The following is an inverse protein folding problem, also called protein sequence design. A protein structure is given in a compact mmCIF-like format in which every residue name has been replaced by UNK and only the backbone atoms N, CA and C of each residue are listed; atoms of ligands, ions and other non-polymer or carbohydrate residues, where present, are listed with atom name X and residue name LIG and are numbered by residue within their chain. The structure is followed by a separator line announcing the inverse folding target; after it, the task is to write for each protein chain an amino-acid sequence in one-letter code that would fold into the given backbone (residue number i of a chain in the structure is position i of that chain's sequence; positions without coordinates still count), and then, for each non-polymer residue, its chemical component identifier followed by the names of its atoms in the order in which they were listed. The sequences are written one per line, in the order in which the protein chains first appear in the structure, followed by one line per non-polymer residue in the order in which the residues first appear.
data_IF_795374708542
#
_entry.id   IF_795374708542
#
_cell.length_a   1.000
_cell.length_b   1.000
_cell.length_c   1.000
_cell.angle_alpha   90.00
_cell.angle_beta   90.00
_cell.angle_gamma   90.00
#
_symmetry.space_group_name_H-M   'P 1'
#
loop_
_entity.id
_entity.type
_entity.pdbx_description
1 polymer ?
#
# COMPACT_ATOMS: atom_id res chain seq x y z
N UNK A 1 -26.83 6.74 36.41
CA UNK A 1 -25.08 7.08 35.79
C UNK A 1 -24.64 6.00 35.29
N UNK A 2 -24.60 5.90 33.72
CA UNK A 2 -23.80 4.51 33.84
C UNK A 2 -23.06 4.82 32.27
N UNK A 3 -22.15 4.94 33.01
CA UNK A 3 -21.30 5.91 32.08
C UNK A 3 -19.46 5.39 32.14
N UNK A 4 -19.71 4.25 32.56
CA UNK A 4 -18.27 3.34 33.14
C UNK A 4 -18.21 2.23 32.40
N UNK A 5 -18.88 1.47 31.41
CA UNK A 5 -18.74 -0.73 31.15
C UNK A 5 -18.28 -0.43 29.73
N UNK A 6 -18.00 1.26 28.73
CA UNK A 6 -17.07 0.42 27.65
C UNK A 6 -15.59 0.25 28.21
N UNK A 7 -15.37 -1.07 27.95
CA UNK A 7 -13.66 -1.30 28.35
C UNK A 7 -12.96 -0.93 27.59
N UNK A 8 -11.79 -0.34 27.74
CA UNK A 8 -10.75 0.44 27.33
C UNK A 8 -10.19 -0.65 25.77
N UNK A 9 -10.93 -0.16 24.78
CA UNK A 9 -10.46 -0.30 23.43
C UNK A 9 -8.56 -1.08 23.50
N UNK A 10 -8.17 -1.72 23.17
CA UNK A 10 -7.00 -2.41 22.32
C UNK A 10 -6.99 -1.33 21.75
N UNK A 11 -6.31 -0.16 21.77
CA UNK A 11 -5.59 0.51 21.05
C UNK A 11 -4.89 0.15 20.04
N UNK A 12 -5.20 0.09 18.83
CA UNK A 12 -4.36 -0.64 17.55
C UNK A 12 -3.30 0.37 17.08
N UNK A 13 -2.03 -0.25 16.65
CA UNK A 13 -1.40 0.77 16.74
C UNK A 13 -1.28 1.91 15.34
N UNK A 14 -1.39 2.95 16.10
CA UNK A 14 -1.75 4.46 14.76
C UNK A 14 -0.78 3.86 13.78
N UNK A 15 -0.68 4.32 12.60
CA UNK A 15 -0.33 4.49 11.74
C UNK A 15 1.72 5.12 11.49
N UNK A 16 1.59 6.09 12.38
CA UNK A 16 2.84 6.78 12.96
C UNK A 16 3.63 5.73 14.01
N UNK A 17 2.93 5.08 15.10
CA UNK A 17 4.04 4.17 15.67
C UNK A 17 3.71 2.94 15.02
N UNK A 18 2.97 2.29 13.94
CA UNK A 18 3.39 1.14 12.93
C UNK A 18 4.89 1.63 11.89
N UNK A 19 4.78 2.91 11.26
CA UNK A 19 5.85 3.38 10.93
C UNK A 19 6.99 3.42 11.51
N UNK A 20 7.20 3.70 12.94
CA UNK A 20 8.26 4.12 13.66
C UNK A 20 9.20 2.30 13.75
N UNK A 21 8.35 1.40 13.84
CA UNK A 21 8.81 -0.10 13.53
C UNK A 21 8.91 -0.69 12.43
N UNK A 22 9.09 0.07 11.65
CA UNK A 22 9.45 0.09 9.89
C UNK A 22 10.70 0.13 10.01
N UNK A 23 11.76 -0.81 9.27
CA UNK A 23 12.90 -0.63 8.76
C UNK A 23 13.40 0.64 7.26
N UNK A 24 14.32 1.08 6.85
CA UNK A 24 14.13 1.94 5.83
C UNK A 24 14.63 0.85 4.84
N UNK A 25 14.76 -0.81 5.07
CA UNK A 25 14.54 -1.77 3.81
C UNK A 25 13.53 -1.70 3.47
N UNK A 26 12.26 -1.29 4.02
CA UNK A 26 11.37 -1.73 3.84
C UNK A 26 10.40 -1.03 2.90
N UNK A 27 11.38 0.14 1.92
CA UNK A 27 10.96 0.81 0.75
C UNK A 27 10.59 2.39 1.14
N UNK A 28 10.30 3.19 0.24
CA UNK A 28 9.84 4.76 -0.05
C UNK A 28 8.20 4.53 0.51
N UNK A 29 7.83 5.33 1.76
CA UNK A 29 6.90 5.68 1.69
C UNK A 29 5.96 6.54 0.97
N UNK A 30 5.33 5.93 0.17
CA UNK A 30 4.52 6.85 -0.96
C UNK A 30 2.99 7.10 -0.99
N UNK A 31 2.24 6.55 -0.02
CA UNK A 31 1.34 6.76 0.60
C UNK A 31 0.18 6.32 1.50
N UNK A 32 -0.54 7.08 2.29
CA UNK A 32 -1.05 6.72 3.77
C UNK A 32 -2.41 7.03 3.53
N UNK A 33 -3.44 6.22 4.30
CA UNK A 33 -4.40 6.65 4.72
C UNK A 33 -5.24 6.42 5.98
N UNK A 34 -6.20 6.47 6.62
CA UNK A 34 -6.72 5.86 8.00
C UNK A 34 -6.73 4.25 7.94
N UNK A 35 -7.11 3.56 6.67
CA UNK A 35 -7.15 2.28 6.60
C UNK A 35 -5.54 1.63 6.22
N UNK A 36 -4.54 2.32 5.61
CA UNK A 36 -3.50 1.77 5.05
C UNK A 36 -2.27 2.02 4.53
N UNK A 37 -0.88 1.84 5.25
CA UNK A 37 -0.04 2.52 4.46
C UNK A 37 1.12 1.78 3.03
N UNK A 38 1.27 2.68 2.31
CA UNK A 38 1.98 2.44 1.27
C UNK A 38 3.68 2.44 1.55
N UNK A 39 4.58 1.26 1.14
CA UNK A 39 5.96 1.74 0.67
C UNK A 39 6.15 1.27 -0.10
N UNK A 40 7.37 1.34 -1.40
CA UNK A 40 7.30 0.81 -2.35
C UNK A 40 8.80 1.18 -3.08
N UNK A 41 9.79 0.38 -3.71
CA UNK A 41 10.40 0.59 -4.16
C UNK A 41 10.45 -0.18 -6.28
N UNK A 42 11.13 0.44 -7.00
CA UNK A 42 11.56 -0.48 -7.86
C UNK A 42 12.38 -1.40 -8.16
N UNK A 43 12.25 -2.52 -8.55
CA UNK A 43 13.38 -3.64 -9.31
C UNK A 43 13.10 -3.77 -10.74
N UNK A 44 14.54 -4.39 -11.38
CA UNK A 44 14.92 -4.30 -12.71
C UNK A 44 15.44 -6.02 -13.27
N UNK A 45 14.80 -6.75 -13.50
CA UNK A 45 14.95 -8.13 -14.04
C UNK A 45 14.63 -8.23 -15.24
N UNK A 46 16.35 -8.79 -16.26
CA UNK A 46 15.68 -9.15 -17.39
C UNK A 46 15.77 -8.45 -18.04
N UNK A 47 15.72 -6.82 -18.07
CA UNK A 47 14.68 -5.80 -18.69
C UNK A 47 13.37 -5.42 -18.32
N UNK A 48 13.06 -6.32 -17.83
CA UNK A 48 11.54 -5.83 -17.09
C UNK A 48 11.92 -5.59 -15.91
N UNK A 49 10.63 -4.10 -15.78
CA UNK A 49 10.61 -3.07 -14.35
C UNK A 49 9.03 -3.86 -13.64
N UNK A 50 9.70 -3.85 -12.42
CA UNK A 50 8.74 -3.98 -11.37
C UNK A 50 8.63 -2.63 -10.11
N UNK A 51 7.38 -2.60 -10.15
CA UNK A 51 7.16 -1.99 -8.62
C UNK A 51 6.61 -2.73 -7.87
N UNK A 52 7.90 -2.61 -6.84
CA UNK A 52 7.06 -3.73 -5.34
C UNK A 52 6.78 -2.60 -4.24
N UNK A 53 5.39 -2.98 -4.34
CA UNK A 53 4.74 -2.34 -3.14
C UNK A 53 4.54 -3.44 -2.02
N UNK A 54 4.72 -2.34 -0.62
CA UNK A 54 4.68 -2.88 0.44
C UNK A 54 3.42 -2.30 1.11
N UNK A 55 2.05 -3.20 1.41
CA UNK A 55 0.81 -3.01 2.05
C UNK A 55 0.93 -3.04 3.59
N UNK A 56 0.24 -2.35 4.33
CA UNK A 56 -0.02 -2.60 5.75
C UNK A 56 -1.33 -2.08 5.88
N UNK A 57 -2.36 -2.93 5.86
CA UNK A 57 -4.08 -2.65 5.93
C UNK A 57 -4.38 -2.75 7.76
N UNK A 58 -5.21 -2.07 7.80
CA UNK A 58 -5.86 -2.45 9.60
C UNK A 58 -6.83 -3.38 8.90
N UNK A 59 -7.50 -3.71 7.82
CA UNK A 59 -8.38 -4.92 7.16
C UNK A 59 -8.00 -5.88 6.11
N UNK A 60 -7.74 -7.17 5.89
CA UNK A 60 -7.68 -8.22 5.60
C UNK A 60 -8.08 -8.13 4.33
N UNK A 61 -7.47 -9.27 3.02
CA UNK A 61 -7.73 -8.91 1.60
C UNK A 61 -7.08 -9.81 0.77
N UNK A 62 -7.45 -10.97 -0.13
CA UNK A 62 -7.20 -11.44 -1.05
C UNK A 62 -7.66 -11.33 -2.53
N UNK A 63 -6.67 -11.63 -3.30
CA UNK A 63 -6.91 -11.85 -5.00
C UNK A 63 -6.62 -13.01 -5.87
N UNK A 64 -7.71 -13.28 -6.44
CA UNK A 64 -7.31 -14.37 -7.31
C UNK A 64 -7.58 -14.14 -8.46
N UNK A 65 -7.50 -12.86 -8.68
CA UNK A 65 -7.57 -12.19 -10.19
C UNK A 65 -6.57 -10.65 -10.48
N UNK A 66 -5.60 -10.66 -9.74
CA UNK A 66 -5.04 -9.60 -9.52
C UNK A 66 -5.31 -8.34 -8.72
N UNK A 67 -4.24 -7.18 -8.71
CA UNK A 67 -4.77 -5.83 -8.57
C UNK A 67 -4.98 -4.98 -9.35
N UNK A 68 -4.73 -3.51 -9.10
CA UNK A 68 -4.39 -2.58 -9.50
C UNK A 68 -3.76 -1.46 -8.72
N UNK A 69 -2.74 -0.70 -9.40
CA UNK A 69 -2.37 0.43 -8.37
C UNK A 69 -2.25 1.76 -9.26
N UNK A 70 -3.20 2.47 -8.85
CA UNK A 70 -3.23 3.96 -9.37
C UNK A 70 -2.97 5.03 -9.22
N UNK A 71 -2.05 5.61 -9.75
CA UNK A 71 -1.44 6.82 -9.25
C UNK A 71 -2.17 8.25 -9.58
N UNK A 72 -2.52 8.85 -9.40
CA UNK A 72 -2.84 10.43 -9.87
C UNK A 72 -2.95 11.16 -9.65
N UNK A 73 -2.53 12.56 -10.24
CA UNK A 73 -1.93 13.80 -10.05
C UNK A 73 -2.36 14.99 -11.47
N UNK A 74 -2.14 16.08 -11.19
CA UNK A 74 -2.48 17.22 -12.16
C UNK A 74 -2.39 16.99 -13.43
N UNK A 75 -1.11 16.33 -13.81
CA UNK A 75 -0.79 15.93 -15.25
C UNK A 75 -1.37 14.46 -15.83
N UNK A 76 -1.84 14.50 -14.90
CA UNK A 76 -2.84 12.78 -15.55
C UNK A 76 -3.01 12.05 -14.65
N UNK A 77 -3.35 10.49 -14.77
CA UNK A 77 -3.47 9.18 -14.42
C UNK A 77 -3.29 8.13 -15.10
N UNK A 78 -2.43 7.37 -13.84
CA UNK A 78 -1.62 5.90 -14.72
C UNK A 78 -2.07 4.86 -14.03
N UNK A 79 -2.27 3.80 -14.19
CA UNK A 79 -2.50 2.25 -13.75
C UNK A 79 -1.71 1.14 -13.74
N UNK A 80 -1.37 0.52 -12.91
CA UNK A 80 -0.19 -0.48 -12.75
C UNK A 80 -1.31 -1.88 -12.74
N UNK A 81 -1.04 -2.68 -13.44
CA UNK A 81 -1.71 -3.92 -12.86
C UNK A 81 -0.70 -4.53 -12.28
N UNK A 82 -0.97 -5.39 -11.13
CA UNK A 82 -0.70 -6.46 -10.62
C UNK A 82 -0.01 -7.61 -11.66
N UNK A 83 1.31 -8.06 -11.41
CA UNK A 83 2.10 -9.11 -12.22
C UNK A 83 1.78 -10.21 -11.54
N UNK A 84 0.80 -10.63 -10.89
CA UNK A 84 0.31 -11.99 -10.46
C UNK A 84 -0.94 -11.59 -10.31
N UNK A 85 -1.69 -12.92 -10.34
CA UNK A 85 -2.72 -12.51 -10.31
C UNK A 85 -3.13 -12.93 -8.47
N UNK A 86 -2.82 -13.93 -8.10
CA UNK A 86 -3.35 -14.81 -6.56
C UNK A 86 -2.43 -14.51 -5.78
N UNK A 87 -2.81 -13.78 -4.34
CA UNK A 87 -2.11 -13.03 -3.30
C UNK A 87 -3.18 -13.28 -1.99
N UNK A 88 -2.08 -13.05 -1.29
CA UNK A 88 -3.32 -12.68 -0.10
C UNK A 88 -2.14 -12.14 1.06
N UNK A 89 -3.31 -11.22 2.10
CA UNK A 89 -2.28 -10.46 3.05
C UNK A 89 -2.18 -11.37 4.31
N UNK A 90 -1.11 -11.62 5.43
CA UNK A 90 -0.95 -11.90 6.56
C UNK A 90 -1.10 -11.37 7.46
N UNK A 91 -1.71 -11.43 8.39
CA UNK A 91 -1.29 -10.52 10.14
C UNK A 91 -0.02 -10.54 10.57
N UNK A 92 0.55 -9.29 10.67
CA UNK A 92 1.49 -9.42 11.23
C UNK A 92 1.58 -9.00 12.68
N UNK A 93 1.72 -9.92 13.64
CA UNK A 93 0.91 -9.36 14.96
C UNK A 93 1.94 -8.28 15.53
N UNK A 94 3.35 -8.12 15.32
CA UNK A 94 4.19 -6.98 16.25
C UNK A 94 3.30 -5.46 15.66
N UNK A 95 2.87 -5.72 14.25
CA UNK A 95 2.56 -4.31 13.46
C UNK A 95 1.02 -3.86 13.61
N UNK A 96 0.69 -5.18 14.22
CA UNK A 96 -0.76 -5.23 14.34
C UNK A 96 -1.24 -4.49 12.67
N UNK A 97 -0.84 -5.38 11.54
CA UNK A 97 -1.63 -5.12 10.30
C UNK A 97 -1.76 -6.17 9.56
N UNK A 98 -2.42 -6.06 8.53
CA UNK A 98 -3.06 -7.51 7.32
C UNK A 98 -1.54 -6.48 6.58
N UNK A 99 -0.15 -7.49 6.10
CA UNK A 99 0.80 -7.03 5.05
C UNK A 99 0.82 -7.85 4.13
N UNK A 100 1.02 -7.58 2.76
CA UNK A 100 1.10 -7.66 1.84
C UNK A 100 2.03 -7.39 0.49
N UNK A 101 2.92 -8.04 0.57
CA UNK A 101 4.15 -7.58 -0.71
C UNK A 101 3.56 -7.82 -2.19
N UNK A 102 3.11 -6.96 -3.15
CA UNK A 102 3.07 -6.98 -4.59
C UNK A 102 3.32 -6.39 -5.62
N UNK A 103 3.79 -6.88 -6.30
CA UNK A 103 4.55 -6.41 -7.41
C UNK A 103 3.78 -5.79 -8.56
N UNK A 104 4.46 -5.20 -9.56
CA UNK A 104 3.34 -3.90 -10.45
C UNK A 104 4.05 -4.26 -11.67
N UNK A 105 3.71 -4.50 -12.88
CA UNK A 105 3.93 -4.49 -13.89
C UNK A 105 4.25 -2.66 -14.58
N UNK A 106 5.65 -2.37 -14.46
CA UNK A 106 5.50 -0.85 -14.54
C UNK A 106 6.73 -0.60 -15.72
N UNK A 107 6.26 0.61 -16.51
CA UNK A 107 7.63 0.99 -17.59
C UNK A 107 8.28 2.14 -16.75
N UNK A 108 9.40 2.36 -17.72
CA UNK A 108 10.55 3.54 -17.16
C UNK A 108 9.91 4.72 -17.18
N UNK A 109 8.84 5.19 -18.17
CA UNK A 109 8.08 6.79 -18.49
C UNK A 109 7.41 6.41 -17.01
N UNK A 110 7.09 5.60 -16.55
CA UNK A 110 6.14 5.41 -15.32
C UNK A 110 6.88 5.58 -14.11
N UNK A 111 7.89 4.64 -13.98
CA UNK A 111 9.05 4.93 -12.78
C UNK A 111 9.55 6.33 -12.49
N UNK A 112 10.04 6.92 -13.68
CA UNK A 112 9.88 8.51 -13.52
C UNK A 112 9.20 9.18 -13.38
N UNK A 113 7.69 9.24 -13.42
CA UNK A 113 6.45 9.74 -12.40
C UNK A 113 6.46 9.64 -11.23
N UNK A 114 6.25 8.21 -10.83
CA UNK A 114 6.42 7.55 -9.62
C UNK A 114 7.82 9.03 -8.71
N UNK A 115 8.93 8.66 -9.20
CA UNK A 115 10.10 9.34 -8.53
C UNK A 115 10.64 10.69 -8.26
N UNK A 116 9.92 11.18 -9.56
CA UNK A 116 9.36 12.78 -9.65
C UNK A 116 8.27 12.85 -9.05
N UNK A 117 7.61 12.14 -7.65
CA UNK A 117 6.26 12.42 -7.23
C UNK A 117 5.34 13.14 -7.94
N UNK A 118 5.02 13.08 -9.52
CA UNK A 118 4.23 13.34 -10.13
C UNK A 118 2.96 13.22 -9.57
N UNK A 119 2.26 12.87 -8.44
CA UNK A 119 1.16 12.22 -8.28
C UNK A 119 0.71 13.20 -7.25
N UNK A 120 -0.20 12.53 -6.58
CA UNK A 120 -1.35 13.88 -5.41
C UNK A 120 -1.88 12.80 -4.36
N UNK A 121 -2.54 11.22 -5.19
CA UNK A 121 -2.80 10.05 -5.04
C UNK A 121 -2.73 8.94 -5.14
N UNK A 122 -2.64 7.85 -4.50
CA UNK A 122 -2.76 6.44 -4.93
C UNK A 122 -3.82 5.66 -4.37
N UNK A 123 -4.35 5.02 -5.71
CA UNK A 123 -5.60 4.42 -5.13
C UNK A 123 -5.21 2.82 -5.43
N UNK A 124 -5.59 1.90 -4.30
CA UNK A 124 -4.78 0.67 -4.75
C UNK A 124 -6.71 -0.05 -4.80
N UNK A 125 -6.71 -0.80 -5.78
CA UNK A 125 -8.04 -1.73 -6.10
C UNK A 125 -7.72 -3.20 -6.11
N UNK A 126 -8.42 -3.90 -5.22
CA UNK A 126 -8.63 -5.82 -4.80
C UNK A 126 -9.71 -5.94 -5.06
N UNK A 127 -10.44 -6.87 -6.02
CA UNK A 127 -11.75 -7.13 -6.51
C UNK A 127 -12.74 -6.02 -6.24
N UNK A 128 -13.42 -5.81 -5.03
CA UNK A 128 -14.68 -4.59 -4.40
C UNK A 128 -14.06 -3.60 -3.57
N UNK A 129 -12.53 -3.77 -2.63
CA UNK A 129 -12.12 -3.14 -2.04
C UNK A 129 -11.30 -1.97 -2.94
N UNK A 130 -11.74 -0.57 -2.67
CA UNK A 130 -10.93 0.04 -3.08
C UNK A 130 -10.26 0.98 -1.60
N UNK A 131 -9.26 1.37 -1.40
CA UNK A 131 -8.05 1.70 -0.64
C UNK A 131 -7.51 3.43 -1.43
N UNK A 132 -8.15 4.52 -0.85
CA UNK A 132 -7.11 5.71 -1.21
C UNK A 132 -6.49 6.44 -0.36
N UNK A 133 -5.29 6.83 -0.17
CA UNK A 133 -4.31 6.67 -0.16
C UNK A 133 -4.06 8.35 -0.77
N UNK A 134 -3.66 9.28 0.65
CA UNK A 134 -2.97 10.69 0.20
C UNK A 134 -1.08 10.43 0.38
N UNK A 135 -0.88 10.89 -0.71
CA UNK A 135 0.83 11.22 -0.95
C UNK A 135 1.37 11.57 0.14
N UNK A 136 2.38 10.64 0.82
CA UNK A 136 3.50 11.01 1.85
C UNK A 136 4.16 12.08 1.55
#
# INVERSE_FOLDING_TARGET
MLKKLFGSKKTELTNDEVEKEMKVEDGQKLGVSEEMLLFGGFQELNEYYFFEGLFLSTSSYKSRTGATITFSGKKGTFTLPSAIQEFECEYAKPLQRYVSQISFDVTKAQIKKIQDGSYDKVTFTVKKKVFELSKS
#
